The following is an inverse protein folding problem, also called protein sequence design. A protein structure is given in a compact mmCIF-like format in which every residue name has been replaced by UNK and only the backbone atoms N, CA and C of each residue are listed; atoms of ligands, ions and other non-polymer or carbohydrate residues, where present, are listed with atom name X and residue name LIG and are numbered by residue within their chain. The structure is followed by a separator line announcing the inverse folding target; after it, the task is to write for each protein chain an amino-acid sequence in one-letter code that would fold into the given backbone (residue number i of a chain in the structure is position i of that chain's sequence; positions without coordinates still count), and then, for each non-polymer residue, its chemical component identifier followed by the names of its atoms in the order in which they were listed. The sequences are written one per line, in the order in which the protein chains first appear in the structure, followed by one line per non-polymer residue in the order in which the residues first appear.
data_IF_850182308213
#
_entry.id   IF_850182308213
#
_cell.length_a   1.000
_cell.length_b   1.000
_cell.length_c   1.000
_cell.angle_alpha   90.00
_cell.angle_beta   90.00
_cell.angle_gamma   90.00
#
_symmetry.space_group_name_H-M   'P 1'
#
loop_
_entity.id
_entity.type
_entity.pdbx_description
1 polymer ?
#
# COMPACT_ATOMS: atom_id res chain seq x y z
N UNK A 1 25.93 11.03 -25.10
CA UNK A 1 25.66 9.84 -24.52
C UNK A 1 24.26 9.73 -23.50
N UNK A 2 23.54 8.77 -23.49
CA UNK A 2 22.35 8.78 -23.15
C UNK A 2 22.56 8.44 -21.74
N UNK A 3 21.65 9.11 -20.54
CA UNK A 3 21.76 9.04 -19.30
C UNK A 3 21.45 7.31 -18.86
N UNK A 4 22.17 6.58 -18.87
CA UNK A 4 21.68 5.01 -18.10
C UNK A 4 20.73 5.62 -17.05
N UNK A 5 19.55 5.10 -17.47
CA UNK A 5 18.50 4.79 -16.05
C UNK A 5 18.23 4.14 -15.06
N UNK A 6 18.33 3.89 -14.23
CA UNK A 6 17.74 2.47 -13.09
C UNK A 6 17.20 1.40 -14.02
N UNK A 7 15.84 1.99 -14.92
CA UNK A 7 15.28 1.62 -15.66
C UNK A 7 15.26 1.40 -16.88
N UNK A 8 16.69 1.52 -17.66
CA UNK A 8 16.77 1.54 -19.14
C UNK A 8 17.03 0.39 -19.66
N UNK A 9 16.57 -0.75 -18.99
CA UNK A 9 16.33 -1.90 -19.94
C UNK A 9 14.80 -2.50 -20.06
N UNK A 10 14.19 -1.51 -19.79
CA UNK A 10 12.83 -1.59 -19.52
C UNK A 10 12.38 -0.89 -20.85
N UNK A 11 12.16 -1.36 -21.50
CA UNK A 11 11.74 -0.56 -22.89
C UNK A 11 10.59 0.06 -23.16
N UNK A 12 10.22 1.61 -23.31
CA UNK A 12 9.05 2.02 -23.03
C UNK A 12 7.79 2.07 -24.29
N UNK A 13 8.78 1.67 -25.33
CA UNK A 13 8.48 1.29 -26.71
C UNK A 13 7.63 0.41 -27.00
N UNK A 14 7.84 -1.16 -25.87
CA UNK A 14 6.60 -2.29 -25.66
C UNK A 14 5.81 -1.46 -25.20
N UNK A 15 4.57 -1.74 -26.22
CA UNK A 15 3.37 -2.15 -26.13
C UNK A 15 2.63 -2.51 -24.99
N UNK A 16 1.90 -2.34 -24.49
CA UNK A 16 1.35 -3.18 -23.06
C UNK A 16 0.75 -4.07 -23.72
N UNK A 17 0.87 -5.13 -23.75
CA UNK A 17 -0.42 -6.22 -24.33
C UNK A 17 -0.79 -7.20 -23.79
N UNK A 18 -0.93 -6.40 -22.56
CA UNK A 18 -1.94 -7.38 -21.83
C UNK A 18 -3.67 -7.08 -22.25
N UNK A 19 -4.16 -7.68 -22.97
CA UNK A 19 -5.90 -7.35 -23.25
C UNK A 19 -6.44 -7.22 -21.46
N UNK A 20 -7.11 -5.92 -21.91
CA UNK A 20 -7.80 -4.95 -20.31
C UNK A 20 -8.68 -6.08 -20.23
N UNK A 21 -9.55 -6.60 -19.06
CA UNK A 21 -10.42 -6.99 -18.89
C UNK A 21 -11.98 -6.70 -19.43
N UNK A 22 -12.74 -7.03 -20.04
CA UNK A 22 -13.82 -6.44 -20.62
C UNK A 22 -14.86 -5.82 -19.62
N UNK A 23 -14.67 -4.60 -19.15
CA UNK A 23 -15.15 -4.20 -17.63
C UNK A 23 -16.52 -3.72 -18.40
N UNK A 24 -17.68 -3.77 -17.55
CA UNK A 24 -18.83 -2.76 -17.31
C UNK A 24 -18.73 -1.48 -16.90
N UNK A 25 -18.35 -0.43 -18.01
CA UNK A 25 -18.21 0.76 -17.13
C UNK A 25 -19.56 1.71 -16.62
N UNK A 26 -21.04 1.09 -17.29
CA UNK A 26 -22.11 1.86 -16.77
C UNK A 26 -21.87 1.12 -15.18
N UNK A 27 -21.68 -0.32 -15.10
CA UNK A 27 -21.57 -0.80 -13.43
C UNK A 27 -20.53 0.15 -12.65
N UNK A 28 -19.32 0.17 -13.37
CA UNK A 28 -18.79 1.20 -12.53
C UNK A 28 -19.19 2.65 -11.88
N UNK A 29 -19.61 3.17 -12.81
CA UNK A 29 -20.42 4.50 -12.80
C UNK A 29 -20.78 4.41 -11.74
N UNK A 30 -21.96 3.76 -11.91
CA UNK A 30 -23.02 3.53 -10.61
C UNK A 30 -22.58 3.18 -9.53
N UNK A 31 -21.65 2.34 -9.12
CA UNK A 31 -20.93 2.37 -8.27
C UNK A 31 -20.36 3.40 -7.63
N UNK A 32 -19.53 4.16 -8.11
CA UNK A 32 -19.08 5.57 -8.20
C UNK A 32 -20.37 6.43 -8.01
N UNK A 33 -21.24 6.80 -8.47
CA UNK A 33 -22.53 7.71 -8.01
C UNK A 33 -23.39 7.40 -6.88
N UNK A 34 -23.40 5.68 -6.47
CA UNK A 34 -24.13 5.50 -5.49
C UNK A 34 -23.54 6.20 -3.91
N UNK A 35 -21.97 6.06 -4.07
CA UNK A 35 -21.42 5.96 -2.96
C UNK A 35 -21.82 7.10 -2.04
N UNK A 36 -22.00 6.73 -0.50
CA UNK A 36 -22.02 7.58 0.03
C UNK A 36 -21.65 7.42 1.40
N UNK A 37 -21.14 8.47 2.37
CA UNK A 37 -20.52 8.43 3.98
C UNK A 37 -21.75 8.12 4.79
N UNK A 38 -21.95 6.28 4.72
CA UNK A 38 -22.92 5.85 5.54
C UNK A 38 -21.86 5.90 6.93
N UNK A 39 -22.49 6.25 8.12
CA UNK A 39 -22.05 6.40 9.64
C UNK A 39 -22.71 5.33 10.47
N UNK A 40 -23.96 5.22 10.29
CA UNK A 40 -24.88 3.90 11.33
C UNK A 40 -24.84 2.71 10.35
N UNK A 41 -24.52 1.51 10.81
CA UNK A 41 -24.66 0.58 9.66
C UNK A 41 -25.92 -0.07 10.91
N UNK A 42 -26.45 -1.29 9.67
CA UNK A 42 -27.55 -2.20 10.28
C UNK A 42 -26.64 -2.88 11.23
N UNK A 43 -27.81 -4.16 12.13
CA UNK A 43 -27.20 -4.96 12.64
C UNK A 43 -27.14 -6.21 12.71
N UNK A 44 -27.54 -6.29 10.80
CA UNK A 44 -27.25 -7.86 9.97
C UNK A 44 -25.54 -8.17 10.07
N UNK A 45 -25.51 -9.57 10.09
CA UNK A 45 -24.35 -9.82 10.14
C UNK A 45 -24.05 -9.87 8.41
N UNK A 46 -22.56 -9.43 8.07
CA UNK A 46 -21.86 -10.07 7.01
C UNK A 46 -21.36 -10.94 6.66
N UNK A 47 -21.69 -11.89 5.33
CA UNK A 47 -20.98 -12.83 5.25
C UNK A 47 -19.71 -13.37 5.35
N UNK A 48 -19.19 -14.24 5.84
CA UNK A 48 -17.69 -14.43 5.95
C UNK A 48 -17.19 -14.11 4.58
N UNK A 49 -17.61 -14.92 3.24
CA UNK A 49 -17.26 -14.97 2.02
C UNK A 49 -16.77 -13.07 1.29
N UNK A 50 -18.06 -12.10 1.47
CA UNK A 50 -17.77 -11.29 1.30
C UNK A 50 -16.58 -10.36 2.42
N UNK A 51 -16.33 -10.83 3.62
CA UNK A 51 -15.41 -10.15 4.36
C UNK A 51 -14.20 -10.93 3.44
N UNK A 52 -13.97 -12.30 3.50
CA UNK A 52 -12.84 -12.77 2.88
C UNK A 52 -12.41 -11.84 1.49
N UNK A 53 -13.37 -12.15 0.98
CA UNK A 53 -13.44 -11.11 -1.26
C UNK A 53 -12.64 -10.01 -0.86
N UNK A 54 -12.96 -9.27 0.32
CA UNK A 54 -13.03 -7.80 0.24
C UNK A 54 -11.37 -7.83 0.81
N UNK A 55 -10.90 -8.91 1.70
CA UNK A 55 -9.75 -8.49 2.43
C UNK A 55 -8.86 -9.17 1.13
N UNK A 56 -8.82 -10.27 0.52
CA UNK A 56 -8.46 -10.32 -0.83
C UNK A 56 -8.34 -9.26 -1.98
N UNK A 57 -8.95 -8.62 -2.52
CA UNK A 57 -9.41 -7.46 -2.82
C UNK A 57 -8.35 -6.43 -2.19
N UNK A 58 -8.27 -6.14 -1.26
CA UNK A 58 -7.08 -5.49 -0.50
C UNK A 58 -5.93 -5.81 -0.66
N UNK A 59 -5.70 -6.68 -0.85
CA UNK A 59 -4.04 -7.65 -1.02
C UNK A 59 -3.51 -6.86 -2.18
N UNK A 60 -4.12 -6.55 -3.45
CA UNK A 60 -3.80 -6.23 -4.71
C UNK A 60 -3.86 -4.39 -4.62
N UNK A 61 -3.78 -3.89 -3.76
CA UNK A 61 -3.41 -2.65 -3.84
C UNK A 61 -2.25 -2.17 -3.79
N UNK A 62 -1.25 -1.26 -4.77
CA UNK A 62 -0.60 -0.86 -4.83
C UNK A 62 0.41 -0.41 -3.81
N UNK A 63 1.32 -1.42 -3.51
CA UNK A 63 2.34 0.17 -2.37
C UNK A 63 3.74 0.08 -2.89
N UNK A 64 4.52 0.69 -2.24
CA UNK A 64 5.82 1.56 -3.00
C UNK A 64 7.04 0.08 -3.17
N UNK A 65 7.25 0.21 -4.05
CA UNK A 65 8.29 -0.89 -4.55
C UNK A 65 7.76 -2.24 -4.15
N UNK A 66 6.35 -2.63 -4.13
CA UNK A 66 5.91 -3.67 -3.69
C UNK A 66 5.91 -4.50 -2.58
N UNK A 67 6.47 -3.90 -1.90
CA UNK A 67 6.96 -4.15 -0.48
C UNK A 67 5.98 -4.76 0.57
N UNK A 68 4.76 -4.21 0.45
CA UNK A 68 3.66 -4.38 0.93
C UNK A 68 4.11 -4.56 2.61
N UNK A 69 4.48 -3.33 3.43
CA UNK A 69 5.14 -3.44 4.87
C UNK A 69 3.78 -3.10 5.75
N UNK A 70 2.71 -3.66 5.71
CA UNK A 70 1.33 -3.33 6.19
C UNK A 70 0.94 -5.35 6.70
N UNK A 71 0.06 -5.31 7.60
CA UNK A 71 -0.74 -5.82 8.47
C UNK A 71 -2.24 -5.86 8.02
N UNK A 72 -3.07 -6.86 8.06
CA UNK A 72 -4.59 -6.61 8.67
C UNK A 72 -5.13 -7.17 9.84
N UNK A 73 -5.38 -6.57 11.26
CA UNK A 73 -5.60 -7.12 11.84
C UNK A 73 -7.56 -7.39 11.62
N UNK A 74 -8.22 -8.67 12.33
CA UNK A 74 -9.60 -8.80 11.94
C UNK A 74 -9.50 -9.15 13.63
N UNK A 75 -10.87 -7.71 14.40
CA UNK A 75 -10.80 -7.62 15.43
C UNK A 75 -12.32 -8.62 15.50
N UNK A 76 -12.02 -9.70 16.19
CA UNK A 76 -13.02 -11.06 16.65
C UNK A 76 -13.94 -11.50 17.85
N UNK A 77 -12.95 -10.68 18.73
CA UNK A 77 -13.38 -10.42 20.37
C UNK A 77 -14.22 -9.04 20.59
N UNK A 78 -15.53 -9.10 21.61
CA UNK A 78 -16.21 -8.25 21.95
C UNK A 78 -15.19 -7.38 22.35
N UNK A 79 -14.17 -7.87 23.34
CA UNK A 79 -13.58 -6.91 24.32
C UNK A 79 -12.16 -6.59 23.38
N UNK A 80 -11.94 -6.60 22.24
CA UNK A 80 -11.06 -5.89 21.92
C UNK A 80 -12.37 -5.07 20.19
N UNK A 81 -13.00 -5.19 20.09
CA UNK A 81 -14.10 -4.37 19.39
C UNK A 81 -14.40 -3.08 20.65
N UNK A 82 -14.53 -3.47 21.08
CA UNK A 82 -14.94 -2.36 22.60
C UNK A 82 -13.46 -1.56 22.41
N UNK A 83 -12.50 -2.04 22.67
CA UNK A 83 -11.23 -1.47 23.25
C UNK A 83 -11.02 -0.55 21.67
N UNK A 84 -11.28 -0.58 20.55
CA UNK A 84 -10.88 -0.27 19.31
C UNK A 84 -12.08 1.13 19.04
N UNK A 85 -13.09 0.70 19.20
CA UNK A 85 -14.14 1.35 19.45
C UNK A 85 -14.02 2.98 20.41
N UNK A 86 -13.55 2.55 21.58
CA UNK A 86 -12.86 3.43 22.68
C UNK A 86 -11.75 4.17 21.59
N UNK A 87 -10.69 3.56 20.97
CA UNK A 87 -9.44 4.35 20.36
C UNK A 87 -9.92 5.09 19.22
N UNK A 88 -11.41 4.75 18.41
CA UNK A 88 -12.13 5.62 17.64
C UNK A 88 -12.91 6.74 18.53
N UNK A 89 -12.55 6.82 19.55
CA UNK A 89 -13.51 8.14 19.98
C UNK A 89 -15.09 7.68 20.36
N UNK A 90 -15.43 6.48 20.33
CA UNK A 90 -16.89 6.11 20.07
C UNK A 90 -17.79 6.53 18.91
N UNK A 91 -16.69 7.07 17.64
CA UNK A 91 -17.69 7.43 16.67
C UNK A 91 -19.17 6.23 16.38
N UNK A 92 -19.86 6.72 15.78
CA UNK A 92 -21.16 6.37 15.39
C UNK A 92 -20.54 5.36 14.63
N UNK A 93 -19.81 5.19 13.40
CA UNK A 93 -19.36 4.50 12.38
C UNK A 93 -18.71 3.17 13.09
N UNK A 94 -17.71 3.42 14.06
CA UNK A 94 -17.13 2.31 14.76
C UNK A 94 -18.05 1.41 15.78
N UNK A 95 -18.98 2.57 16.52
CA UNK A 95 -19.69 1.79 17.14
C UNK A 95 -21.21 1.09 16.72
N UNK A 96 -21.45 1.27 15.65
CA UNK A 96 -22.04 0.72 15.08
C UNK A 96 -21.48 -0.59 13.93
N UNK A 97 -20.35 -0.21 13.89
CA UNK A 97 -19.89 -1.16 12.26
C UNK A 97 -19.97 -2.91 13.49
N UNK A 98 -20.35 -3.97 12.65
CA UNK A 98 -20.39 -5.60 12.73
C UNK A 98 -18.77 -5.69 12.86
N UNK A 99 -18.36 -5.55 12.05
CA UNK A 99 -16.91 -6.26 11.60
C UNK A 99 -15.58 -4.91 11.61
N UNK A 100 -14.56 -4.57 12.29
CA UNK A 100 -13.57 -3.87 12.52
C UNK A 100 -12.48 -4.61 12.26
N UNK A 101 -11.52 -3.95 11.51
CA UNK A 101 -10.11 -4.20 10.82
C UNK A 101 -9.53 -3.10 11.59
N UNK A 102 -8.33 -3.30 11.77
CA UNK A 102 -7.26 -2.40 11.47
C UNK A 102 -6.08 -2.88 10.99
N UNK A 103 -5.39 -2.01 10.17
CA UNK A 103 -4.28 -1.85 9.21
C UNK A 103 -3.18 -1.04 9.62
N UNK A 104 -2.01 -1.75 10.00
CA UNK A 104 -1.09 -1.74 10.66
C UNK A 104 0.31 -1.64 9.84
N UNK A 105 1.09 -0.38 9.89
CA UNK A 105 2.32 -0.34 9.04
C UNK A 105 3.11 -1.06 9.42
N UNK A 106 4.15 -1.51 9.19
CA UNK A 106 4.80 -2.42 9.26
C UNK A 106 6.23 -2.17 8.18
N UNK A 107 7.17 -1.11 8.86
CA UNK A 107 8.23 -0.71 8.03
C UNK A 107 9.29 -1.49 8.51
N UNK A 108 9.38 -2.09 9.16
CA UNK A 108 10.11 -3.27 10.23
C UNK A 108 10.50 -4.40 9.19
N UNK A 109 9.56 -4.76 8.33
CA UNK A 109 9.22 -6.25 7.77
C UNK A 109 10.24 -5.67 5.85
N UNK A 110 10.68 -4.24 5.84
CA UNK A 110 10.97 -3.64 4.51
C UNK A 110 12.27 -5.00 4.19
N UNK A 111 12.91 -5.49 4.84
CA UNK A 111 13.86 -5.89 5.04
C UNK A 111 13.84 -7.66 4.41
N UNK A 112 12.86 -7.98 4.87
CA UNK A 112 12.10 -9.21 4.74
C UNK A 112 11.68 -9.80 3.65
N UNK A 113 10.60 -8.32 3.45
CA UNK A 113 9.57 -8.43 1.77
C UNK A 113 10.65 -7.84 1.28
N UNK A 114 11.83 -7.29 0.79
CA UNK A 114 12.94 -6.84 0.01
C UNK A 114 13.05 -7.87 -0.52
N UNK A 115 14.01 -9.14 0.34
CA UNK A 115 14.78 -10.36 -0.17
C UNK A 115 13.74 -10.94 -0.89
N UNK A 116 12.66 -11.61 -0.28
CA UNK A 116 11.26 -11.93 -1.23
C UNK A 116 11.41 -11.55 -2.92
N UNK A 117 11.51 -10.37 -2.84
CA UNK A 117 11.38 -9.68 -4.24
C UNK A 117 12.41 -10.30 -4.91
N UNK A 118 13.89 -10.08 -4.41
CA UNK A 118 14.89 -10.53 -4.95
C UNK A 118 14.90 -11.56 -5.09
N UNK A 119 14.58 -12.93 -4.32
CA UNK A 119 14.40 -14.14 -4.66
C UNK A 119 13.54 -14.77 -5.55
N UNK A 120 12.33 -13.73 -6.11
CA UNK A 120 11.15 -14.22 -6.83
C UNK A 120 11.91 -13.64 -8.57
N UNK A 121 12.64 -12.53 -8.10
CA UNK A 121 13.15 -12.13 -9.74
C UNK A 121 14.68 -13.29 -9.59
N UNK A 122 15.25 -13.29 -9.27
CA UNK A 122 16.34 -14.58 -9.32
C UNK A 122 15.49 -15.61 -10.05
N UNK A 123 14.23 -15.92 -9.31
CA UNK A 123 13.96 -17.35 -10.21
C UNK A 123 13.15 -17.26 -11.39
N UNK A 124 13.18 -16.36 -12.12
CA UNK A 124 12.50 -15.59 -13.02
C UNK A 124 13.91 -16.37 -14.30
N UNK A 125 13.43 -16.57 -15.29
CA UNK A 125 14.33 -17.07 -16.82
C UNK A 125 15.33 -15.91 -17.06
N UNK A 126 14.44 -14.83 -17.51
CA UNK A 126 15.36 -13.28 -17.99
C UNK A 126 14.86 -12.49 -16.79
N UNK A 127 15.42 -12.27 -15.61
CA UNK A 127 14.72 -11.36 -14.67
C UNK A 127 15.81 -9.64 -15.18
N UNK A 128 14.56 -8.91 -15.59
CA UNK A 128 15.41 -7.62 -15.56
C UNK A 128 16.31 -6.82 -15.09
N UNK A 129 17.69 -6.58 -15.58
CA UNK A 129 18.75 -6.49 -14.31
C UNK A 129 18.88 -5.18 -13.37
N UNK A 130 17.63 -4.25 -14.63
CA UNK A 130 17.94 -2.80 -13.50
C UNK A 130 16.81 -2.78 -12.52
N UNK A 131 15.69 -3.71 -12.45
CA UNK A 131 14.71 -3.97 -11.45
C UNK A 131 15.14 -5.02 -10.61
N UNK A 132 16.07 -5.79 -10.83
CA UNK A 132 17.03 -6.46 -9.94
C UNK A 132 17.63 -5.50 -9.05
N UNK A 133 18.84 -4.55 -9.75
CA UNK A 133 19.25 -3.37 -9.16
C UNK A 133 18.52 -2.58 -8.36
N UNK A 134 17.86 -1.94 -8.25
CA UNK A 134 16.74 -1.51 -7.99
C UNK A 134 16.55 -2.23 -6.29
N UNK A 135 15.68 -3.30 -6.02
CA UNK A 135 15.81 -4.08 -4.90
C UNK A 135 16.88 -4.51 -4.54
N UNK A 136 18.06 -4.68 -5.11
CA UNK A 136 19.58 -4.81 -4.12
C UNK A 136 20.05 -3.95 -3.61
N UNK A 137 20.20 -2.24 -4.44
CA UNK A 137 20.61 -1.28 -4.24
C UNK A 137 19.79 -0.36 -3.47
N UNK A 138 18.76 0.33 -4.45
CA UNK A 138 17.86 1.90 -4.11
C UNK A 138 17.28 1.18 -3.31
N UNK A 139 16.38 0.17 -3.18
CA UNK A 139 15.30 -0.25 -2.18
C UNK A 139 16.01 0.14 -0.63
N UNK A 140 17.59 -0.99 -0.42
CA UNK A 140 17.94 -0.55 0.77
C UNK A 140 18.55 0.72 0.97
N UNK A 141 18.85 1.26 0.15
CA UNK A 141 19.39 3.03 0.39
C UNK A 141 18.01 3.63 1.08
N UNK A 142 16.90 3.51 0.35
CA UNK A 142 16.03 4.27 0.57
C UNK A 142 15.07 3.76 1.75
N UNK A 143 14.93 2.25 2.21
CA UNK A 143 14.15 2.09 3.54
C UNK A 143 15.13 1.95 4.59
N UNK A 144 16.59 1.88 4.57
CA UNK A 144 17.25 1.74 5.94
C UNK A 144 17.38 2.60 6.50
N UNK A 145 17.53 3.27 7.99
CA UNK A 145 17.48 3.94 8.53
C UNK A 145 19.03 4.04 9.58
N UNK A 146 19.98 3.07 9.30
CA UNK A 146 20.61 3.16 10.01
C UNK A 146 20.20 3.10 11.57
N UNK A 147 21.44 2.49 12.12
CA UNK A 147 21.16 2.43 13.83
C UNK A 147 20.48 3.70 13.87
N UNK A 148 19.73 3.90 15.48
CA UNK A 148 19.64 4.61 15.98
C UNK A 148 18.75 6.07 15.14
N UNK A 149 18.51 5.66 13.81
CA UNK A 149 17.71 6.55 12.53
C UNK A 149 18.42 7.50 12.39
N UNK A 150 19.96 7.50 11.96
CA UNK A 150 20.73 8.33 12.07
C UNK A 150 20.83 8.68 10.69
N UNK A 151 20.96 7.54 9.57
CA UNK A 151 20.76 7.57 8.06
C UNK A 151 19.46 8.26 7.87
N UNK A 152 18.26 8.24 8.70
CA UNK A 152 17.22 8.76 8.84
C UNK A 152 17.12 10.21 8.48
N UNK A 153 17.84 10.64 9.70
CA UNK A 153 18.35 12.09 10.21
C UNK A 153 19.02 12.80 8.53
N UNK A 154 19.96 11.79 8.18
CA UNK A 154 21.44 12.39 7.67
C UNK A 154 20.08 12.58 6.01
N UNK A 155 19.40 11.97 5.77
CA UNK A 155 18.69 11.88 4.51
C UNK A 155 17.76 13.01 4.72
N UNK A 156 16.81 13.01 5.72
CA UNK A 156 16.12 14.26 6.14
C UNK A 156 17.40 15.55 5.91
N UNK A 157 18.46 15.54 6.80
CA UNK A 157 18.97 17.16 6.67
C UNK A 157 19.82 16.99 5.33
N UNK A 158 19.47 16.24 4.32
CA UNK A 158 20.71 16.34 2.75
C UNK A 158 19.30 16.63 2.32
N UNK A 159 18.47 16.68 2.44
CA UNK A 159 16.79 16.85 1.65
C UNK A 159 16.46 18.40 2.05
N UNK A 160 16.71 19.02 3.15
CA UNK A 160 16.67 20.35 3.88
C UNK A 160 17.47 21.11 3.27
N UNK A 161 18.90 20.22 2.49
CA UNK A 161 19.94 21.75 1.92
C UNK A 161 19.81 21.85 0.88
N UNK A 162 19.29 20.66 -0.09
CA UNK A 162 19.11 20.44 -1.55
C UNK A 162 17.77 20.90 -1.95
N UNK A 163 17.38 21.71 -1.73
CA UNK A 163 15.85 21.35 -1.44
C UNK A 163 14.41 21.43 -2.10
N UNK A 164 14.37 22.58 -3.27
CA UNK A 164 13.09 23.07 -3.77
C UNK A 164 12.59 21.59 -4.69
N UNK A 165 13.47 20.99 -5.34
CA UNK A 165 13.06 20.14 -6.63
C UNK A 165 12.68 19.04 -6.23
N UNK A 166 13.49 18.01 -4.63
CA UNK A 166 12.97 16.70 -4.11
C UNK A 166 11.99 16.90 -3.34
N UNK A 167 11.98 18.14 -2.54
CA UNK A 167 10.82 17.94 -1.48
C UNK A 167 9.47 17.87 -1.76
N UNK A 168 8.91 18.08 -3.01
CA UNK A 168 7.54 17.81 -3.41
C UNK A 168 7.74 16.81 -4.07
N UNK A 169 8.32 16.07 -4.43
CA UNK A 169 8.41 14.54 -5.08
C UNK A 169 8.20 13.74 -3.66
N UNK A 170 8.97 13.98 -2.95
CA UNK A 170 9.23 12.91 -1.60
C UNK A 170 7.91 12.97 -0.61
N UNK A 171 7.43 13.80 -0.22
CA UNK A 171 6.31 14.13 0.52
C UNK A 171 4.66 13.94 -0.01
N UNK A 172 5.03 13.75 -1.54
CA UNK A 172 4.35 13.65 -2.19
C UNK A 172 3.93 11.75 -2.25
N UNK A 173 4.89 11.28 -2.27
CA UNK A 173 5.01 10.38 -2.39
C UNK A 173 5.24 9.20 -1.32
N UNK A 174 5.39 9.51 -0.13
CA UNK A 174 5.00 9.00 1.05
C UNK A 174 3.57 9.10 1.67
N UNK A 175 3.18 10.02 1.32
CA UNK A 175 1.94 10.51 1.61
C UNK A 175 1.07 9.96 0.23
N UNK A 176 0.75 9.81 -0.48
CA UNK A 176 0.39 9.17 -1.59
C UNK A 176 0.57 7.72 -1.56
N UNK A 177 1.40 7.00 -0.81
CA UNK A 177 1.64 5.84 -0.38
C UNK A 177 0.79 5.17 0.21
N UNK A 178 0.96 5.85 1.58
CA UNK A 178 0.67 5.72 3.13
C UNK A 178 -1.36 6.14 2.73
N UNK A 179 -1.74 7.03 2.25
CA UNK A 179 -2.95 7.57 1.88
C UNK A 179 -3.95 6.66 0.80
N UNK A 180 -3.60 6.66 0.07
CA UNK A 180 -3.94 5.44 -1.58
C UNK A 180 -3.65 3.84 -0.81
N UNK A 181 -2.80 3.63 -0.15
CA UNK A 181 -3.12 2.26 0.62
C UNK A 181 -4.14 2.13 1.46
N UNK A 182 -3.87 2.62 2.21
CA UNK A 182 -5.59 3.28 3.60
C UNK A 182 -7.19 3.14 2.76
N UNK A 183 -6.64 4.21 1.40
CA UNK A 183 -7.88 4.35 0.86
C UNK A 183 -8.51 3.51 0.06
N UNK A 184 -7.89 2.97 -1.05
CA UNK A 184 -7.64 1.59 -1.71
C UNK A 184 -8.06 0.61 -0.80
N UNK A 185 -7.54 0.20 0.73
CA UNK A 185 -7.93 -0.52 1.23
C UNK A 185 -9.29 -0.26 2.08
N UNK A 186 -9.74 0.88 2.34
CA UNK A 186 -10.96 1.11 2.70
C UNK A 186 -11.72 1.18 2.06
N UNK A 187 -11.72 1.69 0.61
CA UNK A 187 -13.12 1.61 -0.52
C UNK A 187 -13.20 -0.03 -0.81
N UNK A 188 -12.30 -0.86 -0.46
CA UNK A 188 -12.59 -2.46 -1.32
C UNK A 188 -13.43 -3.39 0.35
N UNK A 189 -13.39 -2.24 1.39
CA UNK A 189 -14.17 -2.86 2.43
C UNK A 189 -15.85 -2.24 2.82
N UNK A 190 -15.74 -0.94 1.80
CA UNK A 190 -17.39 -0.80 1.67
C UNK A 190 -17.78 -1.49 0.09
#
# INVERSE_FOLDING_TARGET
MSKITILSDIKSDKSFEEKLPNINHKEFDKVIQSRRSIRVFTKDKIPNEIIKKSLNNSLKAPTSSNLQTWEIYWAKSNIIKDRIVNACLSQPAAKTAKELFVFVSRPDNWKRNNQMMIDHLKNKKNPPSSVLRYYQKITKIAYNQGFLNIFGILKNSMLCLNLKKVRSARFSVIRYTVCTTINHALHTLI
#
